data_IF_276838826076
#
_entry.id   IF_276838826076
#
_cell.length_a   1.000
_cell.length_b   1.000
_cell.length_c   1.000
_cell.angle_alpha   90.00
_cell.angle_beta   90.00
_cell.angle_gamma   90.00
#
_symmetry.space_group_name_H-M   'P 1'
#
loop_
_entity.id
_entity.type
_entity.pdbx_description
1 polymer ?
#
# COMPACT_ATOMS: atom_id res chain seq x y z
N UNK A 1 1.90 6.02 9.08
CA UNK A 1 2.09 5.61 7.67
C UNK A 1 0.72 5.76 7.17
N UNK A 2 0.95 7.08 6.02
CA UNK A 2 0.16 7.21 5.19
C UNK A 2 -0.60 6.15 3.89
N UNK A 3 -1.69 5.90 3.63
CA UNK A 3 -2.17 5.04 2.93
C UNK A 3 -2.76 5.98 1.72
N UNK A 4 -3.04 5.24 0.85
CA UNK A 4 -4.23 5.59 -0.29
C UNK A 4 -4.37 4.14 -1.27
N UNK A 5 -5.84 4.31 -1.70
CA UNK A 5 -6.29 3.10 -2.21
C UNK A 5 -6.55 3.45 -4.01
N UNK A 6 -5.57 2.36 -4.42
CA UNK A 6 -6.19 2.92 -5.81
C UNK A 6 -6.49 1.38 -6.46
N UNK A 7 -7.53 1.29 -7.52
CA UNK A 7 -7.86 0.61 -7.67
C UNK A 7 -8.27 -0.80 -6.99
N UNK A 8 -9.25 -0.67 -5.41
CA UNK A 8 -9.76 -1.24 -4.69
C UNK A 8 -8.11 -1.79 -3.93
N UNK A 9 -7.05 -1.30 -4.19
CA UNK A 9 -5.92 -1.93 -3.19
C UNK A 9 -5.66 -0.77 -2.70
N UNK A 10 -5.63 -1.03 -1.27
CA UNK A 10 -4.07 -0.21 -0.80
C UNK A 10 -2.91 0.30 -0.83
N UNK A 11 -2.39 0.60 -0.79
CA UNK A 11 -0.87 1.23 -0.88
C UNK A 11 -0.23 2.31 0.01
N UNK A 12 0.81 2.13 0.21
CA UNK A 12 1.60 3.37 1.66
C UNK A 12 2.23 4.37 1.06
N UNK A 13 1.50 5.48 1.38
CA UNK A 13 2.39 6.94 0.88
C UNK A 13 4.19 7.12 2.32
N UNK A 14 5.06 7.27 1.32
CA UNK A 14 5.14 6.94 -0.10
C UNK A 14 5.26 5.50 -0.40
N UNK A 15 5.37 4.83 -1.39
CA UNK A 15 4.93 3.81 -2.32
C UNK A 15 6.37 3.28 -1.59
N UNK A 16 6.53 1.81 -1.24
CA UNK A 16 7.29 0.60 -1.30
C UNK A 16 8.01 0.66 -2.68
N UNK A 17 9.42 0.80 -2.72
CA UNK A 17 10.58 0.27 -4.17
C UNK A 17 9.87 -0.51 -4.96
N UNK A 18 9.46 -1.75 -5.02
CA UNK A 18 8.65 -2.99 -5.70
C UNK A 18 7.40 -2.39 -5.52
N UNK A 19 6.63 -1.75 -5.51
CA UNK A 19 5.35 -1.47 -6.16
C UNK A 19 5.16 -0.13 -7.16
N UNK A 20 4.25 -0.17 -8.21
CA UNK A 20 4.40 0.24 -9.40
C UNK A 20 3.26 0.93 -9.30
N UNK A 21 2.38 1.17 -8.08
CA UNK A 21 1.52 2.34 -8.13
C UNK A 21 2.19 3.68 -8.13
N UNK A 22 1.48 4.52 -8.77
CA UNK A 22 1.89 5.92 -8.97
C UNK A 22 1.11 6.75 -7.80
N UNK A 23 1.25 7.65 -6.57
CA UNK A 23 0.35 8.26 -6.08
C UNK A 23 -0.01 9.49 -6.85
N UNK A 24 -1.28 9.45 -7.59
CA UNK A 24 -2.20 10.36 -8.22
C UNK A 24 -2.87 11.41 -7.82
N UNK A 25 -2.71 12.07 -6.32
CA UNK A 25 -3.38 12.43 -5.74
C UNK A 25 -4.45 12.19 -5.25
N UNK A 26 -4.57 10.70 -5.03
CA UNK A 26 -5.80 9.79 -4.59
C UNK A 26 -5.88 10.27 -2.70
N UNK A 27 -6.75 10.16 -2.34
CA UNK A 27 -7.09 10.59 -0.46
C UNK A 27 -6.06 9.81 0.30
N UNK A 28 -5.22 10.28 0.82
CA UNK A 28 -4.40 9.89 1.91
C UNK A 28 -5.20 9.84 3.32
N UNK A 29 -5.05 8.31 3.73
CA UNK A 29 -5.81 7.99 5.16
C UNK A 29 -4.63 7.22 5.79
N UNK A 30 -4.86 7.67 7.15
CA UNK A 30 -4.02 7.27 8.62
C UNK A 30 -4.75 5.58 8.90
N UNK A 31 -5.83 5.65 8.19
CA UNK A 31 -6.30 3.82 8.24
C UNK A 31 -6.18 3.10 7.24
N UNK A 32 -6.72 1.80 7.68
CA UNK A 32 -7.01 0.90 6.33
C UNK A 32 -8.48 0.56 6.55
N UNK A 33 -9.51 0.83 5.75
CA UNK A 33 -10.55 0.12 5.47
C UNK A 33 -10.94 -0.71 5.20
N UNK A 34 -11.62 -1.27 5.93
CA UNK A 34 -12.16 -2.65 5.59
C UNK A 34 -12.77 -2.97 4.06
N UNK A 35 -13.01 -4.13 3.21
CA UNK A 35 -12.69 -4.06 2.16
C UNK A 35 -11.92 -3.77 1.29
N UNK A 36 -10.70 -3.28 1.18
CA UNK A 36 -10.04 -2.98 0.29
C UNK A 36 -8.61 -4.32 0.42
N UNK A 37 -8.35 -4.70 -0.67
CA UNK A 37 -6.96 -5.15 -1.30
C UNK A 37 -6.02 -4.67 -0.35
N UNK A 38 -5.26 -5.96 -0.10
CA UNK A 38 -3.81 -5.02 0.57
C UNK A 38 -2.81 -5.35 -0.58
N UNK A 39 -1.87 -4.20 -0.92
CA UNK A 39 -0.86 -4.40 -1.35
C UNK A 39 0.48 -5.00 -0.89
N UNK A 40 0.88 -6.54 -1.39
CA UNK A 40 1.63 -7.15 -0.48
C UNK A 40 3.03 -6.54 -0.87
N UNK A 41 3.12 -5.80 -1.86
CA UNK A 41 4.41 -4.95 -1.46
C UNK A 41 4.52 -3.80 -0.66
N UNK A 42 3.59 -3.32 -0.30
CA UNK A 42 3.02 -1.98 0.24
C UNK A 42 3.29 -2.76 1.75
N UNK A 43 2.08 -3.27 2.32
CA UNK A 43 2.14 -3.98 3.12
C UNK A 43 3.06 -5.06 3.88
N UNK A 44 3.86 -5.55 3.00
CA UNK A 44 4.96 -6.76 3.46
C UNK A 44 4.65 -7.97 3.79
N UNK A 45 3.54 -7.88 2.94
CA UNK A 45 2.84 -9.15 3.05
C UNK A 45 3.55 -10.38 2.03
N UNK A 46 4.55 -10.33 1.79
CA UNK A 46 5.25 -11.18 0.99
C UNK A 46 5.87 -12.04 1.24
N UNK A 47 5.78 -13.76 1.28
CA UNK A 47 6.58 -14.77 1.95
C UNK A 47 8.36 -14.52 1.76
N UNK A 48 9.39 -13.84 2.84
CA UNK A 48 10.44 -13.54 1.98
C UNK A 48 10.84 -12.04 2.33
N UNK A 49 10.34 -11.17 3.26
CA UNK A 49 10.13 -10.08 3.32
C UNK A 49 10.43 -9.75 4.93
N UNK A 50 10.38 -10.70 5.78
CA UNK A 50 11.11 -10.46 7.16
C UNK A 50 12.36 -10.01 7.21
N UNK A 51 12.27 -8.50 7.36
CA UNK A 51 13.80 -7.89 7.39
C UNK A 51 15.11 -8.45 8.45
N UNK A 52 16.21 -8.74 7.63
CA UNK A 52 17.67 -8.47 8.46
C UNK A 52 17.54 -7.14 8.21
#
# INVERSE_FOLDING_TARGET
MLYFIKQNTIHTYPVAKRCTAAYEREQLRDTVPYQVQECPYCMKLWPGEKED
#
